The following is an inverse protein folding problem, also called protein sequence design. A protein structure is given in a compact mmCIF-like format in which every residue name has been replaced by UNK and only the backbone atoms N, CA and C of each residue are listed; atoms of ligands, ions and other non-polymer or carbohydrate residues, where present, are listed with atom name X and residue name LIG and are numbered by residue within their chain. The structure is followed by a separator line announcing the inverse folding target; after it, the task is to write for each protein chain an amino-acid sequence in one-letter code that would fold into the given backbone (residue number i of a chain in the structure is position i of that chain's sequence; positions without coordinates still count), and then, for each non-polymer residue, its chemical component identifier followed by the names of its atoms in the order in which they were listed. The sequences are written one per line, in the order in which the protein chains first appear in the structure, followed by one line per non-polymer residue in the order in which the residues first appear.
data_IF_935004635046
#
_entry.id   IF_935004635046
#
_cell.length_a   1.000
_cell.length_b   1.000
_cell.length_c   1.000
_cell.angle_alpha   90.00
_cell.angle_beta   90.00
_cell.angle_gamma   90.00
#
_symmetry.space_group_name_H-M   'P 1'
#
loop_
_entity.id
_entity.type
_entity.pdbx_description
1 polymer ?
#
# COMPACT_ATOMS: atom_id res chain seq x y z
N UNK A 1 -21.17 -40.69 -17.52
CA UNK A 1 -19.46 -40.34 -18.60
C UNK A 1 -19.25 -39.04 -18.68
N UNK A 2 -18.82 -38.41 -17.30
CA UNK A 2 -19.08 -36.44 -17.64
C UNK A 2 -17.40 -35.99 -17.28
N UNK A 3 -16.89 -36.08 -18.52
CA UNK A 3 -15.28 -35.55 -18.69
C UNK A 3 -15.17 -33.94 -18.03
N UNK A 4 -15.17 -33.44 -16.78
CA UNK A 4 -14.93 -32.38 -16.88
C UNK A 4 -13.21 -31.97 -17.03
N UNK A 5 -13.70 -31.46 -17.76
CA UNK A 5 -12.28 -30.79 -18.22
C UNK A 5 -12.37 -29.43 -17.58
N UNK A 6 -11.29 -29.90 -16.66
CA UNK A 6 -10.57 -28.37 -15.60
C UNK A 6 -9.15 -27.95 -16.82
N UNK A 7 -10.04 -26.79 -16.86
CA UNK A 7 -9.33 -25.80 -17.47
C UNK A 7 -7.35 -25.87 -16.60
N UNK A 8 -5.68 -25.61 -17.13
CA UNK A 8 -5.03 -26.25 -16.76
C UNK A 8 -4.26 -24.84 -16.28
N UNK A 9 -5.40 -23.65 -16.61
CA UNK A 9 -4.91 -22.80 -16.09
C UNK A 9 -5.86 -22.26 -14.93
N UNK A 10 -5.29 -22.10 -13.71
CA UNK A 10 -6.05 -22.22 -12.33
C UNK A 10 -6.53 -20.70 -12.09
N UNK A 11 -7.28 -20.20 -11.21
CA UNK A 11 -7.91 -18.97 -10.95
C UNK A 11 -6.85 -17.98 -11.06
N UNK A 12 -6.62 -16.69 -11.70
CA UNK A 12 -5.86 -16.26 -11.63
C UNK A 12 -5.61 -15.27 -10.92
N UNK A 13 -4.66 -14.88 -10.27
CA UNK A 13 -4.67 -13.32 -8.78
C UNK A 13 -5.37 -12.89 -9.49
N UNK A 14 -6.05 -11.95 -8.34
CA UNK A 14 -6.85 -10.52 -8.59
C UNK A 14 -5.67 -9.99 -8.01
N UNK A 15 -5.33 -8.54 -9.47
CA UNK A 15 -4.82 -7.26 -9.18
C UNK A 15 -5.83 -6.33 -8.71
N UNK A 16 -5.69 -5.81 -7.48
CA UNK A 16 -6.61 -4.82 -6.93
C UNK A 16 -5.69 -3.25 -7.10
N UNK A 17 -6.18 -2.49 -8.37
CA UNK A 17 -5.88 -0.86 -8.60
C UNK A 17 -6.90 0.06 -7.83
N UNK A 18 -6.15 0.81 -7.16
CA UNK A 18 -6.82 1.60 -6.73
C UNK A 18 -6.66 3.00 -7.28
N UNK A 19 -7.17 3.93 -8.07
CA UNK A 19 -7.28 5.57 -8.37
C UNK A 19 -7.42 6.35 -7.41
N UNK A 20 -6.28 7.43 -7.09
CA UNK A 20 -6.85 8.57 -6.37
C UNK A 20 -6.48 9.49 -7.28
N UNK A 21 -7.03 10.60 -6.65
CA UNK A 21 -7.50 12.01 -7.31
C UNK A 21 -7.24 12.76 -5.68
N UNK A 22 -5.53 13.28 -5.93
CA UNK A 22 -5.31 14.37 -4.69
C UNK A 22 -5.05 15.92 -5.34
N UNK A 23 -5.18 16.80 -4.34
CA UNK A 23 -4.93 18.07 -4.41
C UNK A 23 -3.42 18.52 -4.17
N UNK A 24 -2.75 19.21 -5.12
CA UNK A 24 -1.72 19.26 -4.38
C UNK A 24 -1.26 21.09 -4.44
N UNK A 25 -0.33 21.80 -4.13
CA UNK A 25 0.12 23.05 -3.86
C UNK A 25 0.97 23.57 -5.69
N UNK A 26 0.16 24.71 -6.34
CA UNK A 26 1.11 24.75 -7.39
C UNK A 26 2.61 25.01 -7.15
N UNK A 27 3.34 25.14 -6.72
CA UNK A 27 5.20 24.74 -6.38
C UNK A 27 4.79 23.74 -6.06
N UNK A 28 4.03 22.44 -5.57
CA UNK A 28 4.75 21.24 -5.52
C UNK A 28 4.94 20.49 -6.79
N UNK A 29 3.06 20.92 -8.14
CA UNK A 29 3.25 20.54 -9.28
C UNK A 29 4.48 20.53 -9.91
N UNK A 30 4.96 21.74 -9.94
CA UNK A 30 6.13 22.44 -10.79
C UNK A 30 7.27 21.77 -10.42
N UNK A 31 7.64 21.37 -9.09
CA UNK A 31 8.33 20.56 -8.43
C UNK A 31 8.59 19.03 -9.00
N UNK A 32 7.27 18.47 -8.82
CA UNK A 32 7.07 17.38 -9.82
C UNK A 32 7.53 17.40 -11.23
N UNK A 33 7.14 18.26 -11.93
CA UNK A 33 6.97 18.19 -13.39
C UNK A 33 8.77 18.62 -13.90
N UNK A 34 9.51 19.28 -13.04
CA UNK A 34 10.91 19.02 -12.94
C UNK A 34 11.83 18.18 -12.64
N UNK A 35 11.31 17.59 -11.35
CA UNK A 35 11.69 15.98 -11.20
C UNK A 35 11.45 15.17 -12.35
N UNK A 36 10.70 14.83 -12.58
CA UNK A 36 10.07 13.83 -13.94
C UNK A 36 11.01 14.08 -15.47
N UNK A 37 11.08 15.48 -15.64
CA UNK A 37 12.45 15.94 -16.33
C UNK A 37 13.69 15.71 -16.16
N UNK A 38 14.18 15.50 -14.92
CA UNK A 38 15.48 15.19 -14.62
C UNK A 38 15.50 13.82 -14.88
N UNK A 39 14.50 13.43 -14.14
CA UNK A 39 14.27 11.74 -14.52
C UNK A 39 14.85 11.29 -16.09
N UNK A 40 13.74 12.00 -17.05
CA UNK A 40 14.29 11.84 -18.42
C UNK A 40 15.37 11.69 -18.90
N UNK A 41 16.22 13.38 -18.43
CA UNK A 41 17.15 13.27 -19.10
C UNK A 41 18.61 12.18 -18.40
N UNK A 42 18.23 11.46 -17.07
CA UNK A 42 19.22 10.44 -16.42
C UNK A 42 18.73 9.61 -17.51
N UNK A 43 17.51 8.78 -17.24
CA UNK A 43 17.24 7.64 -17.51
C UNK A 43 16.95 7.50 -19.52
N UNK A 44 16.88 8.92 -19.94
CA UNK A 44 16.15 8.79 -21.59
C UNK A 44 14.84 8.38 -22.08
N UNK A 45 13.87 7.81 -21.05
CA UNK A 45 12.81 7.75 -21.26
C UNK A 45 12.15 9.03 -20.45
N UNK A 46 11.05 9.92 -21.21
CA UNK A 46 10.32 10.53 -20.85
C UNK A 46 8.99 10.11 -19.92
N UNK A 47 8.93 10.42 -18.94
CA UNK A 47 8.23 9.54 -17.46
C UNK A 47 7.50 10.99 -17.08
N UNK A 48 6.20 10.71 -16.85
CA UNK A 48 5.06 12.08 -16.46
C UNK A 48 5.31 11.54 -14.52
N UNK A 49 5.10 13.36 -14.07
CA UNK A 49 5.03 13.31 -12.51
C UNK A 49 4.24 11.97 -11.73
N UNK A 50 2.97 12.11 -12.64
CA UNK A 50 1.71 11.44 -12.40
C UNK A 50 1.89 10.30 -12.07
N UNK A 51 3.11 9.14 -12.91
CA UNK A 51 3.49 7.85 -13.10
C UNK A 51 4.76 7.85 -12.39
N UNK A 52 5.85 8.91 -11.46
CA UNK A 52 6.75 8.71 -10.70
C UNK A 52 5.87 8.84 -9.30
N UNK A 53 4.52 9.29 -8.92
CA UNK A 53 4.59 9.65 -7.87
C UNK A 53 4.02 8.53 -6.69
N UNK A 54 3.23 7.19 -7.24
CA UNK A 54 3.51 6.02 -6.62
C UNK A 54 4.29 5.30 -6.11
N UNK A 55 5.80 5.37 -7.26
CA UNK A 55 6.61 5.05 -6.75
C UNK A 55 7.38 5.99 -5.84
N UNK A 56 7.33 7.18 -6.04
CA UNK A 56 7.91 8.29 -4.46
C UNK A 56 7.35 7.92 -3.42
N UNK A 57 6.19 7.52 -3.65
CA UNK A 57 5.02 7.64 -2.11
C UNK A 57 5.61 6.30 -1.92
N UNK A 58 5.66 4.99 -2.31
CA UNK A 58 6.16 3.75 -2.06
C UNK A 58 7.83 3.96 -1.29
N UNK A 59 8.52 4.40 -2.01
CA UNK A 59 9.57 4.51 -1.14
C UNK A 59 9.88 5.44 -0.04
N UNK A 60 8.93 6.17 -0.08
CA UNK A 60 8.64 7.52 1.18
C UNK A 60 8.14 6.75 2.50
N UNK A 61 7.15 5.81 2.07
CA UNK A 61 6.57 4.93 3.24
C UNK A 61 7.62 3.83 3.82
N UNK A 62 8.32 3.36 3.01
CA UNK A 62 9.12 2.53 3.10
C UNK A 62 10.77 3.18 4.20
N UNK A 63 10.77 4.30 3.46
CA UNK A 63 11.99 4.78 4.29
C UNK A 63 11.74 5.42 5.56
N UNK A 64 10.43 5.92 6.37
CA UNK A 64 9.61 6.31 6.88
C UNK A 64 9.47 5.12 7.97
N UNK A 65 10.70 5.33 9.03
CA UNK A 65 11.14 4.50 10.42
C UNK A 65 10.30 4.90 11.30
N UNK A 66 9.72 5.69 11.63
CA UNK A 66 8.83 6.31 12.68
C UNK A 66 7.67 6.25 12.30
N UNK A 67 6.79 6.03 11.12
CA UNK A 67 5.58 5.40 10.81
C UNK A 67 5.88 3.60 11.10
N UNK A 68 6.78 3.01 10.42
CA UNK A 68 7.23 1.63 10.56
C UNK A 68 6.91 1.61 11.81
N UNK A 69 7.73 1.94 12.68
CA UNK A 69 7.92 1.92 14.49
C UNK A 69 6.38 1.46 15.04
N UNK A 70 5.82 3.00 14.93
CA UNK A 70 4.27 2.74 15.23
C UNK A 70 3.53 1.91 14.81
N UNK A 71 3.31 1.56 13.46
CA UNK A 71 2.69 0.71 12.64
C UNK A 71 3.18 -0.75 13.64
N UNK A 72 4.41 -1.46 13.81
CA UNK A 72 4.55 -2.36 14.14
C UNK A 72 3.78 -2.37 15.73
N UNK A 73 4.21 -1.54 16.27
CA UNK A 73 3.67 -1.63 17.54
C UNK A 73 1.92 -1.72 17.77
N UNK A 74 1.33 -0.71 16.77
CA UNK A 74 -0.53 -1.28 16.88
C UNK A 74 -0.56 -2.87 16.01
N UNK A 75 0.27 -3.25 15.18
CA UNK A 75 -0.04 -4.75 14.89
C UNK A 75 0.07 -5.55 15.52
N UNK A 76 0.87 -5.76 16.58
CA UNK A 76 1.02 -6.62 18.06
C UNK A 76 0.32 -6.26 19.12
N UNK A 77 -0.52 -5.21 19.43
CA UNK A 77 -1.56 -4.90 19.99
C UNK A 77 -2.97 -4.86 19.65
N UNK A 78 -3.31 -5.13 18.66
CA UNK A 78 -4.54 -6.41 18.11
C UNK A 78 -5.26 -7.36 18.71
N UNK A 79 -6.10 -6.97 18.75
CA UNK A 79 -7.24 -7.51 20.33
C UNK A 79 -6.93 -9.48 20.50
N UNK A 80 -6.17 -9.37 21.27
CA UNK A 80 -6.83 -10.86 21.78
C UNK A 80 -8.39 -10.48 22.73
N UNK A 81 -8.93 -11.48 21.40
CA UNK A 81 -10.85 -11.38 22.29
C UNK A 81 -10.81 -11.65 23.72
N UNK A 82 -11.74 -10.50 23.87
CA UNK A 82 -11.91 -10.45 25.54
C UNK A 82 -13.22 -11.29 25.69
N UNK A 83 -13.18 -12.27 25.26
CA UNK A 83 -13.76 -13.52 25.73
C UNK A 83 -13.56 -14.11 27.22
N UNK A 84 -12.38 -13.76 27.74
CA UNK A 84 -12.18 -14.69 28.84
C UNK A 84 -12.22 -13.77 30.64
N UNK A 85 -13.27 -12.35 30.53
CA UNK A 85 -13.47 -11.85 31.97
C UNK A 85 -14.52 -12.64 32.34
N UNK A 86 -15.35 -13.12 31.66
CA UNK A 86 -16.74 -13.51 32.89
C UNK A 86 -16.83 -14.94 33.24
N UNK A 87 -15.68 -15.07 34.20
CA UNK A 87 -15.79 -16.27 35.16
C UNK A 87 -14.93 -16.36 36.41
N UNK A 88 -15.22 -15.46 36.73
CA UNK A 88 -15.37 -15.20 37.89
C UNK A 88 -15.31 -14.26 38.56
N UNK A 89 -16.68 -14.50 39.14
CA UNK A 89 -17.89 -13.88 39.44
C UNK A 89 -18.62 -15.02 39.67
N UNK A 90 -18.63 -15.80 41.28
CA UNK A 90 -19.17 -16.39 42.31
C UNK A 90 -18.34 -17.57 43.06
N UNK A 91 -17.72 -16.99 44.51
CA UNK A 91 -18.04 -17.77 45.53
C UNK A 91 -17.41 -17.13 46.61
N UNK A 92 -18.79 -17.45 47.63
CA UNK A 92 -18.58 -16.95 49.31
C UNK A 92 -17.51 -17.16 49.73
#
# INVERSE_FOLDING_TARGET
MSTTRKLRLGPLPKTETFKLTFACSASLKVELDRYAALHAQTYGDAVDAVALIPHMLEAFMERDRGFKQLHKARSIAAPTDSSDQLRRSTLT
#
